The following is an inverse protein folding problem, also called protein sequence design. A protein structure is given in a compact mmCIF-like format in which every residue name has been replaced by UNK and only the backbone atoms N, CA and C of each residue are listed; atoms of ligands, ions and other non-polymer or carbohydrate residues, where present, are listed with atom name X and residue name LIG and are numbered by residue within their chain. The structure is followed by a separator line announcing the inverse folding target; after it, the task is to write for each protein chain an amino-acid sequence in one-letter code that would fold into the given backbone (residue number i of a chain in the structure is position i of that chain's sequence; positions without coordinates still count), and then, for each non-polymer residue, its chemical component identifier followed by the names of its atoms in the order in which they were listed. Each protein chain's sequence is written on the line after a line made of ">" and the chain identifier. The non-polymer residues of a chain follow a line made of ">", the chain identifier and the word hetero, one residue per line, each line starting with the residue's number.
data_IF_911864285960
#
_entry.id   IF_911864285960
#
_cell.length_a   1.000
_cell.length_b   1.000
_cell.length_c   1.000
_cell.angle_alpha   90.00
_cell.angle_beta   90.00
_cell.angle_gamma   90.00
#
_symmetry.space_group_name_H-M   'P 1'
#
loop_
_entity.id
_entity.type
_entity.pdbx_description
1 polymer ?
#
# COMPACT_ATOMS: atom_id res chain seq x y z
N UNK A 1 8.35 2.00 9.63
CA UNK A 1 7.22 1.45 9.32
C UNK A 1 7.65 0.21 8.03
N UNK A 2 7.14 -0.88 8.75
CA UNK A 2 7.17 -1.96 7.87
C UNK A 2 6.27 -2.02 6.53
N UNK A 3 5.35 -1.86 6.86
CA UNK A 3 4.51 -1.64 5.87
C UNK A 3 4.77 -1.09 4.66
N UNK A 4 5.47 -0.49 4.86
CA UNK A 4 6.89 0.59 3.00
C UNK A 4 6.81 -0.37 2.60
N UNK A 5 7.54 -1.53 2.94
CA UNK A 5 7.88 -2.44 1.86
C UNK A 5 7.17 -3.70 1.22
N UNK A 6 6.37 -4.08 2.19
CA UNK A 6 5.09 -4.52 1.94
C UNK A 6 3.66 -3.58 0.95
N UNK A 7 3.63 -2.61 0.80
CA UNK A 7 3.36 -1.82 -0.66
C UNK A 7 3.82 -1.52 -1.54
N UNK A 8 5.18 -1.27 -1.24
CA UNK A 8 6.08 -1.25 -2.48
C UNK A 8 6.30 -2.83 -3.40
N UNK A 9 6.31 -3.77 -2.78
CA UNK A 9 6.35 -5.22 -3.15
C UNK A 9 4.96 -5.27 -3.98
N UNK A 10 4.01 -4.38 -3.67
CA UNK A 10 2.23 -4.91 -4.09
C UNK A 10 1.93 -3.85 -5.47
N UNK A 11 2.51 -2.60 -5.11
CA UNK A 11 3.02 -1.72 -6.34
C UNK A 11 3.87 -2.57 -7.07
N UNK A 12 4.47 -3.32 -6.83
CA UNK A 12 5.34 -3.65 -8.65
C UNK A 12 4.54 -4.91 -8.96
N UNK A 13 3.87 -5.63 -7.95
CA UNK A 13 2.85 -6.48 -8.40
C UNK A 13 1.43 -5.90 -9.12
N UNK A 14 1.34 -4.72 -9.42
CA UNK A 14 0.28 -4.11 -9.67
C UNK A 14 0.99 -3.72 -11.24
N UNK A 15 1.78 -2.94 -11.13
CA UNK A 15 2.56 -2.61 -12.21
C UNK A 15 3.13 -3.57 -12.68
N UNK A 16 3.14 -4.86 -13.04
CA UNK A 16 2.83 -6.05 -13.90
C UNK A 16 1.78 -6.15 -14.29
N UNK A 17 0.70 -6.40 -13.59
CA UNK A 17 -0.68 -6.58 -14.18
C UNK A 17 -0.54 -5.61 -15.05
N UNK A 18 -0.74 -4.32 -15.06
CA UNK A 18 -1.34 -2.96 -15.59
C UNK A 18 -0.67 -3.47 -17.30
N UNK A 19 0.50 -3.21 -16.98
CA UNK A 19 1.73 -3.89 -18.16
C UNK A 19 1.12 -5.16 -19.58
N UNK A 20 0.58 -6.08 -18.79
CA UNK A 20 -0.07 -7.04 -19.28
C UNK A 20 -2.04 -6.65 -19.53
N UNK A 21 -2.20 -6.32 -18.75
CA UNK A 21 -3.48 -5.98 -18.55
C UNK A 21 -4.31 -5.35 -19.33
N UNK A 22 -3.65 -3.91 -18.90
CA UNK A 22 -3.99 -2.24 -19.18
C UNK A 22 -3.45 -1.91 -18.14
N UNK A 23 -3.97 -0.27 -18.43
CA UNK A 23 -3.61 0.93 -17.27
C UNK A 23 -4.58 1.04 -16.10
N UNK A 24 -5.97 0.83 -16.12
CA UNK A 24 -7.30 0.49 -15.43
C UNK A 24 -6.75 -0.80 -14.41
N UNK A 25 -6.13 -2.07 -14.48
CA UNK A 25 -5.96 -3.12 -13.84
C UNK A 25 -5.36 -2.81 -12.50
N UNK A 26 -6.18 -3.21 -11.53
CA UNK A 26 -6.11 -2.98 -10.34
C UNK A 26 -5.51 -4.65 -9.64
N UNK A 27 -5.42 -4.80 -7.86
CA UNK A 27 -5.28 -6.06 -7.55
C UNK A 27 -6.53 -6.38 -7.04
N UNK A 28 -7.52 -5.83 -6.83
CA UNK A 28 -8.98 -6.30 -6.99
C UNK A 28 -9.42 -7.21 -8.06
N UNK A 29 -9.33 -6.42 -9.43
CA UNK A 29 -9.49 -7.60 -10.29
C UNK A 29 -8.99 -9.20 -10.59
N UNK A 30 -7.61 -8.95 -9.95
CA UNK A 30 -6.29 -9.82 -10.17
C UNK A 30 -6.81 -10.91 -8.75
N UNK A 31 -7.70 -10.53 -7.89
CA UNK A 31 -7.51 -11.39 -6.53
C UNK A 31 -8.40 -11.19 -5.97
N UNK A 32 -9.25 -12.68 -6.17
CA UNK A 32 -10.40 -13.04 -5.51
C UNK A 32 -11.08 -12.61 -3.83
N UNK A 33 -9.92 -13.17 -3.59
CA UNK A 33 -9.41 -13.01 -1.65
C UNK A 33 -8.61 -12.44 -1.23
N UNK A 34 -8.91 -11.10 -0.47
CA UNK A 34 -7.14 -10.35 -0.06
C UNK A 34 -7.18 -10.55 1.14
N UNK A 35 -6.26 -11.21 2.30
CA UNK A 35 -6.26 -11.29 3.99
C UNK A 35 -5.01 -10.05 4.17
N UNK A 36 -5.31 -9.77 5.43
CA UNK A 36 -3.44 -9.22 6.23
C UNK A 36 -4.29 -9.16 7.88
N UNK A 37 -3.24 -9.15 8.35
CA UNK A 37 -3.13 -8.12 9.72
C UNK A 37 -2.74 -7.01 10.02
N UNK A 38 -3.30 -6.50 10.72
CA UNK A 38 -2.95 -5.08 11.96
C UNK A 38 -2.35 -3.88 10.61
N UNK A 39 -1.45 -3.88 10.13
CA UNK A 39 -0.89 -3.17 9.29
C UNK A 39 -0.97 -3.76 7.59
N UNK A 40 -1.63 -4.93 7.81
CA UNK A 40 -1.32 -5.61 6.29
C UNK A 40 -3.28 -5.73 6.25
N UNK A 41 -3.68 -5.68 7.06
CA UNK A 41 -5.70 -5.31 7.52
C UNK A 41 -5.66 -4.53 6.73
N UNK A 42 -5.05 -3.40 7.02
CA UNK A 42 -5.29 -1.94 6.52
C UNK A 42 -5.11 -2.01 4.73
N UNK A 43 -3.93 -2.89 4.28
CA UNK A 43 -3.08 -2.82 2.88
C UNK A 43 -4.62 -3.38 2.32
N UNK A 44 -5.12 -4.55 2.86
CA UNK A 44 -6.17 -5.78 2.46
C UNK A 44 -7.16 -5.06 1.98
N UNK A 45 -7.60 -4.52 3.13
CA UNK A 45 -9.00 -3.10 3.06
C UNK A 45 -8.54 -2.33 1.60
N UNK A 46 -7.78 -1.64 1.74
CA UNK A 46 -7.52 -0.89 0.40
C UNK A 46 -7.54 -1.72 -0.66
N UNK A 47 -6.99 -2.81 -0.71
CA UNK A 47 -6.92 -3.48 -1.71
C UNK A 47 -8.45 -3.59 -2.08
N UNK A 48 -8.99 -4.30 -1.35
CA UNK A 48 -11.08 -4.39 -1.39
C UNK A 48 -11.74 -3.01 -1.93
N UNK A 49 -11.33 -2.30 -1.52
CA UNK A 49 -11.71 -0.83 -1.86
C UNK A 49 -11.10 -0.16 -3.14
N UNK A 50 -10.96 -1.16 -4.17
CA UNK A 50 -9.66 -0.60 -5.34
C UNK A 50 -9.13 0.62 -5.35
N UNK A 51 -8.59 0.45 -4.52
CA UNK A 51 -7.45 1.49 -4.44
C UNK A 51 -6.19 1.21 -5.07
N UNK A 52 -5.37 2.16 -5.97
CA UNK A 52 -4.06 1.52 -6.67
C UNK A 52 -3.28 1.52 -5.30
N UNK A 53 -2.64 0.46 -5.77
CA UNK A 53 -1.23 0.76 -4.37
C UNK A 53 0.09 2.15 -4.42
N UNK A 54 -0.41 2.51 -5.47
CA UNK A 54 0.88 4.18 -5.33
C UNK A 54 -0.39 4.85 -4.35
N UNK A 55 -1.39 5.20 -4.13
CA UNK A 55 -2.30 5.84 -3.66
C UNK A 55 -1.59 5.58 -1.77
N UNK A 56 -1.85 4.19 -1.79
CA UNK A 56 -1.17 2.85 -0.36
C UNK A 56 -0.04 3.74 0.22
N UNK A 57 0.67 3.88 -0.78
CA UNK A 57 2.52 3.60 -0.68
C UNK A 57 2.15 5.04 -0.12
N UNK A 58 1.90 6.05 -0.92
CA UNK A 58 1.93 7.62 -0.16
C UNK A 58 1.27 8.10 0.84
N UNK A 59 0.48 7.43 1.42
CA UNK A 59 -0.89 7.43 2.51
C UNK A 59 0.54 6.62 4.03
N UNK A 60 1.79 5.52 3.34
CA UNK A 60 2.50 4.72 4.71
C UNK A 60 3.58 5.94 4.55
N UNK A 61 3.79 6.67 3.49
CA UNK A 61 4.95 7.41 3.57
C UNK A 61 4.72 8.67 4.47
N UNK A 62 3.79 9.28 4.27
CA UNK A 62 3.18 10.33 5.02
C UNK A 62 2.89 9.80 6.88
N UNK A 63 2.45 8.96 6.96
CA UNK A 63 2.36 8.67 7.90
C UNK A 63 3.81 8.29 8.84
N UNK A 64 4.71 7.29 8.64
CA UNK A 64 6.01 7.44 8.63
C UNK A 64 6.69 8.71 8.64
N UNK A 65 6.44 9.55 8.10
CA UNK A 65 7.14 10.90 7.95
C UNK A 65 6.37 11.64 9.78
N UNK A 66 5.43 11.71 9.73
CA UNK A 66 4.89 12.19 10.62
C UNK A 66 5.37 11.19 11.93
N UNK A 67 5.00 10.17 11.90
CA UNK A 67 5.59 9.20 13.60
C UNK A 67 6.97 8.85 13.62
N UNK A 68 8.07 9.24 12.94
CA UNK A 68 9.45 9.50 12.53
C UNK A 68 9.72 10.31 12.47
N UNK A 69 9.11 11.45 12.26
CA UNK A 69 9.72 13.15 12.55
C UNK A 69 10.41 13.15 14.13
N UNK A 70 11.00 13.32 14.50
CA UNK A 70 12.24 13.96 15.35
C UNK A 70 11.17 14.79 16.03
N UNK A 71 10.34 14.75 16.98
CA UNK A 71 10.20 15.40 18.47
C UNK A 71 11.03 15.68 19.11
N UNK A 72 11.66 16.80 18.49
CA UNK A 72 12.72 17.42 19.42
C UNK A 72 11.68 17.40 20.71
N UNK A 73 12.17 16.54 21.99
CA UNK A 73 11.45 16.13 23.37
C UNK A 73 12.35 17.07 24.18
N UNK A 74 13.56 17.88 23.80
CA UNK A 74 14.14 18.56 24.98
C UNK A 74 14.43 19.64 24.43
N UNK A 75 13.87 20.84 25.32
CA UNK A 75 14.35 22.03 25.65
C UNK A 75 14.53 22.62 26.80
#
# INVERSE_FOLDING_TARGET
>A
MRGVIEVAFLEAVEAEYKRRHGPETLLCHVFDLVGGTSTGALIAAAVALGRPMAEVREFYLERARRTFSRRRLWR
#
